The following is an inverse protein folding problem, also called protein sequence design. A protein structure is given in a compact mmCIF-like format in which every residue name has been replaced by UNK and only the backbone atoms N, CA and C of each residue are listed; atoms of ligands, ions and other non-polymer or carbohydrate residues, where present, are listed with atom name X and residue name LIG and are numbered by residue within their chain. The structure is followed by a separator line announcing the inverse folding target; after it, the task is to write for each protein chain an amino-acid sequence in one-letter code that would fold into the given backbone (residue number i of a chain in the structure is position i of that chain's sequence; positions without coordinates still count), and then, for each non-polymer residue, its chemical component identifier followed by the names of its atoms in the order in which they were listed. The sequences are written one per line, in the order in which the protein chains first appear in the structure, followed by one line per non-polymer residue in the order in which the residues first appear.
data_IF_254665893127
#
_entry.id   IF_254665893127
#
_cell.length_a   1.000
_cell.length_b   1.000
_cell.length_c   1.000
_cell.angle_alpha   90.00
_cell.angle_beta   90.00
_cell.angle_gamma   90.00
#
_symmetry.space_group_name_H-M   'P 1'
#
loop_
_entity.id
_entity.type
_entity.pdbx_description
1 polymer ?
#
# COMPACT_ATOMS: atom_id res chain seq x y z
N UNK A 1 2.23 20.61 -11.21
CA UNK A 1 0.80 20.00 -11.92
C UNK A 1 1.26 18.44 -11.61
N UNK A 2 0.70 17.32 -10.52
CA UNK A 2 0.51 15.75 -10.33
C UNK A 2 0.47 15.04 -11.19
N UNK A 3 0.67 14.27 -12.39
CA UNK A 3 0.28 13.39 -13.10
C UNK A 3 -0.44 11.37 -12.70
N UNK A 4 0.45 11.55 -11.26
CA UNK A 4 0.18 10.04 -10.52
C UNK A 4 0.16 10.18 -9.04
N UNK A 5 -0.59 9.51 -8.16
CA UNK A 5 -0.68 9.32 -7.36
C UNK A 5 -0.81 8.28 -6.49
N UNK A 6 -0.06 7.85 -4.85
CA UNK A 6 -0.29 6.81 -4.53
C UNK A 6 -1.15 7.48 -3.09
N UNK A 7 -2.23 6.49 -2.67
CA UNK A 7 -2.93 6.95 -1.84
C UNK A 7 -2.90 5.99 -0.59
N UNK A 8 -3.01 6.71 0.62
CA UNK A 8 -2.38 5.69 1.76
C UNK A 8 -3.48 5.42 2.88
N UNK A 9 -3.82 4.15 2.69
CA UNK A 9 -5.00 3.92 3.65
C UNK A 9 -4.61 3.48 4.99
N UNK A 10 -6.04 2.73 5.92
CA UNK A 10 -5.98 1.92 6.75
C UNK A 10 -7.10 1.36 6.52
N UNK A 11 -7.05 -0.37 6.61
CA UNK A 11 -8.08 -1.23 6.27
C UNK A 11 -8.15 -2.16 8.07
N UNK A 12 -9.10 -2.90 8.16
CA UNK A 12 -9.26 -4.11 9.35
C UNK A 12 -10.25 -4.90 8.46
N UNK A 13 -9.63 -6.33 7.89
CA UNK A 13 -10.39 -7.25 7.60
C UNK A 13 -9.88 -8.98 8.34
N UNK A 14 -10.97 -9.59 8.45
CA UNK A 14 -10.39 -10.74 9.12
C UNK A 14 -9.92 -11.70 7.68
N UNK A 15 -9.05 -12.10 8.21
CA UNK A 15 -7.97 -12.97 7.27
C UNK A 15 -7.12 -11.77 6.54
N UNK A 16 -7.09 -11.19 6.17
CA UNK A 16 -6.22 -9.76 5.52
C UNK A 16 -5.51 -8.79 6.50
N UNK A 17 -5.08 -9.53 7.99
CA UNK A 17 -4.20 -8.79 8.73
C UNK A 17 -2.52 -8.71 8.64
N UNK A 18 -2.13 -9.51 7.19
CA UNK A 18 -0.72 -9.54 7.02
C UNK A 18 -1.19 -9.02 4.72
N UNK A 19 -2.02 -8.67 5.35
CA UNK A 19 -1.94 -8.37 3.15
C UNK A 19 -2.03 -6.87 3.11
N UNK A 20 -1.59 -6.34 2.62
CA UNK A 20 -1.51 -5.09 1.69
C UNK A 20 -2.24 -4.93 0.46
N UNK A 21 -3.33 -4.41 -0.02
CA UNK A 21 -3.78 -4.34 -0.93
C UNK A 21 -4.02 -3.04 -2.08
N UNK A 22 -3.10 -3.58 -3.38
CA UNK A 22 -3.12 -1.96 -4.28
C UNK A 22 -4.18 -2.09 -5.04
N UNK A 23 -5.06 -1.38 -4.61
CA UNK A 23 -6.45 -0.32 -6.03
C UNK A 23 -6.01 0.31 -6.50
N UNK A 24 -6.87 1.05 -7.33
CA UNK A 24 -6.41 2.02 -8.05
C UNK A 24 -6.35 1.37 -10.09
N UNK A 25 -6.42 2.64 -10.64
CA UNK A 25 -6.54 2.24 -11.81
C UNK A 25 -5.32 2.29 -12.71
N UNK A 26 -4.45 2.91 -12.02
CA UNK A 26 -2.84 2.69 -12.39
C UNK A 26 -2.49 1.18 -12.45
N UNK A 27 -2.77 0.25 -13.22
CA UNK A 27 -1.55 -1.10 -12.69
C UNK A 27 -0.63 -1.19 -12.93
N UNK A 28 0.16 -0.57 -13.51
CA UNK A 28 1.66 -0.35 -13.79
C UNK A 28 2.37 0.58 -12.91
N UNK A 29 1.81 1.08 -12.20
CA UNK A 29 2.55 1.81 -11.30
C UNK A 29 2.34 0.84 -9.76
N UNK A 30 0.64 0.20 -9.71
CA UNK A 30 0.50 -0.60 -8.41
C UNK A 30 1.51 -2.45 -8.42
N UNK A 31 1.74 -2.63 -9.53
CA UNK A 31 2.72 -3.83 -9.81
C UNK A 31 4.25 -2.94 -9.61
N UNK A 32 4.73 -1.92 -9.60
CA UNK A 32 5.93 -1.49 -9.36
C UNK A 32 6.31 -0.96 -7.85
N UNK A 33 4.89 -0.29 -7.12
CA UNK A 33 4.79 -0.42 -6.04
C UNK A 33 4.74 -2.16 -5.38
N UNK A 34 4.06 -3.05 -5.72
CA UNK A 34 3.98 -4.27 -5.22
C UNK A 34 5.47 -4.64 -5.34
N UNK A 35 6.47 -4.37 -6.15
CA UNK A 35 7.18 -5.75 -6.29
C UNK A 35 8.36 -4.53 -5.05
N UNK A 36 8.34 -3.37 -4.59
CA UNK A 36 9.09 -2.32 -3.96
C UNK A 36 8.79 -2.98 -2.41
N UNK A 37 7.47 -3.27 -2.01
CA UNK A 37 6.68 -3.48 -1.03
C UNK A 37 7.04 -5.36 -1.05
N UNK A 38 6.87 -6.26 -1.50
CA UNK A 38 7.92 -7.26 -1.86
C UNK A 38 9.33 -7.60 -0.77
N UNK A 39 10.46 -6.89 -1.60
CA UNK A 39 11.49 -6.76 -1.13
C UNK A 39 11.59 -6.18 0.22
N UNK A 40 10.64 -4.98 0.84
CA UNK A 40 11.14 -4.54 1.51
C UNK A 40 10.04 -5.04 3.00
N UNK A 41 8.50 -5.75 2.89
CA UNK A 41 8.18 -6.65 3.76
C UNK A 41 7.80 -7.62 3.29
N UNK A 42 9.00 -8.99 3.34
CA UNK A 42 9.09 -10.54 2.87
C UNK A 42 8.01 -11.02 3.78
N UNK A 43 7.38 -10.70 4.86
CA UNK A 43 6.80 -11.35 5.72
C UNK A 43 4.85 -10.96 5.44
N UNK A 44 5.11 -10.03 4.90
CA UNK A 44 3.57 -9.47 4.08
C UNK A 44 3.06 -10.10 2.64
N UNK A 45 1.95 -10.55 2.81
CA UNK A 45 1.39 -10.52 1.10
C UNK A 45 0.92 -9.45 0.28
N UNK A 46 1.52 -9.69 -0.50
CA UNK A 46 1.26 -7.87 -1.40
C UNK A 46 0.29 -8.70 -2.58
N UNK A 47 -0.88 -8.06 -2.79
CA UNK A 47 -2.14 -8.44 -3.50
C UNK A 47 -2.32 -7.33 -4.63
N UNK A 48 -1.85 -7.37 -5.61
CA UNK A 48 -1.66 -6.08 -6.91
C UNK A 48 -2.54 -6.84 -7.99
N UNK A 49 -3.15 -8.13 -7.43
CA UNK A 49 -4.23 -7.96 -9.22
C UNK A 49 -5.32 -7.40 -8.36
N UNK A 50 -6.24 -7.13 -9.40
CA UNK A 50 -7.14 -6.15 -9.49
C UNK A 50 -8.51 -7.37 -9.01
N UNK A 51 -8.28 -8.01 -8.81
CA UNK A 51 -9.58 -9.38 -8.43
C UNK A 51 -9.75 -10.50 -7.62
N UNK A 52 -8.08 -10.66 -7.08
CA UNK A 52 -7.94 -10.56 -5.75
C UNK A 52 -8.38 -9.71 -4.63
N UNK A 53 -8.43 -8.69 -5.03
CA UNK A 53 -8.81 -7.37 -3.96
C UNK A 53 -10.25 -7.35 -3.89
N UNK A 54 -10.93 -7.46 -2.67
CA UNK A 54 -12.49 -7.37 -2.03
C UNK A 54 -13.12 -6.05 -3.08
N UNK A 55 -14.12 -6.48 -3.63
CA UNK A 55 -14.50 -5.13 -4.62
C UNK A 55 -14.63 -3.94 -4.19
N UNK A 56 -15.07 -3.64 -2.36
CA UNK A 56 -14.99 -2.06 -1.83
C UNK A 56 -13.74 -1.36 -1.58
N UNK A 57 -12.78 -2.07 -1.98
CA UNK A 57 -11.13 -2.02 -2.08
C UNK A 57 -10.57 -1.49 -2.87
N UNK A 58 -11.28 -1.83 -4.25
CA UNK A 58 -10.55 -1.97 -4.84
C UNK A 58 -10.26 -0.64 -5.78
N UNK A 59 -11.16 0.34 -5.22
CA UNK A 59 -10.60 1.71 -5.75
C UNK A 59 -10.92 2.28 -7.48
N UNK A 60 -11.47 1.60 -7.71
CA UNK A 60 -11.41 1.89 -9.35
C UNK A 60 -12.60 2.61 -9.53
N UNK A 61 -13.57 3.35 -9.00
CA UNK A 61 -14.61 4.30 -9.58
C UNK A 61 -13.48 5.40 -9.96
N UNK A 62 -13.90 6.07 -11.44
CA UNK A 62 -13.89 7.35 -12.05
C UNK A 62 -13.79 8.21 -10.91
N UNK A 63 -14.33 8.75 -10.35
CA UNK A 63 -14.61 9.62 -9.54
C UNK A 63 -13.84 9.60 -8.00
N UNK A 64 -12.85 8.16 -7.97
CA UNK A 64 -12.19 8.16 -6.62
C UNK A 64 -11.31 9.12 -6.59
N UNK A 65 -10.57 9.75 -5.73
CA UNK A 65 -9.91 11.21 -6.19
C UNK A 65 -8.39 10.41 -6.40
N UNK A 66 -8.23 9.37 -6.52
CA UNK A 66 -6.76 8.34 -6.64
C UNK A 66 -7.12 8.28 -8.18
N UNK A 67 -8.02 8.27 -8.78
CA UNK A 67 -7.87 8.23 -10.16
C UNK A 67 -8.48 9.47 -11.18
N UNK A 68 -8.14 10.78 -10.73
CA UNK A 68 -8.90 11.79 -10.76
C UNK A 68 -7.55 12.90 -11.61
N UNK A 69 -6.39 12.37 -11.68
CA UNK A 69 -5.10 12.87 -12.06
C UNK A 69 -4.53 11.92 -13.25
N UNK A 70 -3.83 13.21 -14.55
CA UNK A 70 -3.82 12.34 -15.25
C UNK A 70 -4.01 11.07 -16.02
N UNK A 71 -2.85 10.17 -15.44
CA UNK A 71 -2.31 8.83 -15.62
C UNK A 71 -3.28 8.10 -14.20
N UNK A 72 -4.23 8.68 -13.69
CA UNK A 72 -4.49 7.90 -12.21
C UNK A 72 -3.67 7.33 -11.72
N UNK A 73 -4.18 6.76 -10.21
CA UNK A 73 -3.10 6.43 -9.14
C UNK A 73 -3.62 5.01 -8.65
N UNK A 74 -2.95 5.05 -7.60
CA UNK A 74 -2.81 3.63 -6.73
C UNK A 74 -3.42 4.15 -5.22
N UNK A 75 -4.45 3.03 -5.20
CA UNK A 75 -5.06 2.89 -3.71
C UNK A 75 -4.15 1.98 -2.63
N UNK A 76 -3.60 2.24 -2.09
CA UNK A 76 -2.70 1.20 -0.99
C UNK A 76 -3.52 1.05 0.52
N UNK A 77 -4.09 -0.11 0.59
CA UNK A 77 -4.69 -0.57 1.91
C UNK A 77 -3.96 -1.30 2.83
N UNK A 78 -3.60 -0.20 3.49
CA UNK A 78 -2.84 -1.19 4.56
C UNK A 78 -3.12 -1.86 6.13
N UNK A 79 -2.68 -3.53 6.29
CA UNK A 79 -3.31 -3.83 7.53
C UNK A 79 -2.96 -3.54 9.03
N UNK A 80 -3.51 -3.58 9.93
CA UNK A 80 -3.13 -3.03 11.14
C UNK A 80 -2.16 -3.76 11.60
N UNK A 81 -1.06 -4.49 11.04
CA UNK A 81 0.37 -5.10 11.53
C UNK A 81 1.42 -3.83 11.24
N UNK A 82 1.04 -3.32 9.57
CA UNK A 82 2.25 -2.81 8.95
C UNK A 82 1.91 -1.18 9.66
N UNK A 83 0.91 -0.88 9.91
CA UNK A 83 0.52 0.33 10.45
C UNK A 83 0.96 0.49 11.97
N UNK A 84 1.79 -0.41 12.50
CA UNK A 84 1.98 -0.09 14.31
C UNK A 84 0.89 -0.39 14.90
N UNK A 85 -0.59 -0.75 14.72
CA UNK A 85 -1.79 -0.44 15.31
C UNK A 85 -1.97 -2.11 15.73
N UNK A 86 -1.28 -2.85 15.92
CA UNK A 86 -1.40 -4.22 16.06
C UNK A 86 -0.79 -4.54 17.50
N UNK A 87 -1.55 -5.92 18.09
CA UNK A 87 -1.18 -6.21 19.42
C UNK A 87 0.33 -7.07 19.31
N UNK A 88 0.88 -7.17 18.15
CA UNK A 88 2.04 -7.38 17.98
C UNK A 88 2.99 -6.15 18.07
N UNK A 89 2.93 -4.82 18.67
CA UNK A 89 3.39 -3.65 18.83
C UNK A 89 3.45 -3.45 20.20
N UNK A 90 2.57 -4.07 21.14
CA UNK A 90 2.06 -3.24 22.35
C UNK A 90 3.43 -2.94 23.40
N UNK A 91 4.51 -3.81 23.20
CA UNK A 91 5.72 -3.86 24.02
C UNK A 91 7.03 -2.74 23.18
N UNK A 92 6.66 -2.47 22.47
CA UNK A 92 7.38 -1.75 21.19
C UNK A 92 7.77 0.01 21.78
N UNK A 93 8.70 0.28 22.75
CA UNK A 93 9.62 1.00 23.33
C UNK A 93 10.62 2.19 22.62
N UNK A 94 10.72 1.50 21.08
CA UNK A 94 11.43 2.01 20.27
C UNK A 94 11.92 3.63 20.35
N UNK A 95 12.40 4.23 19.90
CA UNK A 95 12.31 5.95 19.69
C UNK A 95 12.05 6.52 18.34
N UNK A 96 11.37 5.46 17.65
CA UNK A 96 11.46 5.61 16.65
C UNK A 96 9.86 5.21 16.29
N UNK A 97 9.43 4.82 14.87
CA UNK A 97 8.08 4.08 14.51
C UNK A 97 8.28 2.83 14.39
N UNK A 98 7.30 1.90 14.60
CA UNK A 98 7.27 0.28 14.54
C UNK A 98 8.23 -0.40 13.00
N UNK A 99 9.19 -1.53 13.06
CA UNK A 99 10.42 -1.95 12.10
C UNK A 99 9.07 -1.98 10.80
N UNK A 100 8.29 -2.81 11.35
CA UNK A 100 7.43 -2.79 10.00
C UNK A 100 6.39 -1.57 9.04
N UNK A 101 6.56 -0.76 10.20
CA UNK A 101 6.18 0.85 9.32
C UNK A 101 7.50 2.16 9.15
N UNK A 102 8.69 1.37 9.61
CA UNK A 102 10.14 2.14 8.73
C UNK A 102 10.16 1.24 7.46
N UNK A 103 9.82 0.57 7.33
CA UNK A 103 9.89 -0.80 6.16
C UNK A 103 9.16 -0.06 5.33
N UNK A 104 7.97 -0.21 5.37
CA UNK A 104 6.88 0.18 4.69
C UNK A 104 7.39 1.63 4.05
N UNK A 105 7.46 2.78 4.79
CA UNK A 105 8.56 4.05 4.32
C UNK A 105 9.38 3.89 3.12
N UNK A 106 10.91 2.89 3.64
CA UNK A 106 11.44 2.66 3.36
C UNK A 106 11.22 2.19 1.64
N UNK A 107 10.35 1.22 1.57
CA UNK A 107 9.45 1.06 0.34
C UNK A 107 8.65 1.95 -0.75
N UNK A 108 8.24 3.09 0.11
CA UNK A 108 7.42 4.09 -0.76
C UNK A 108 8.97 4.66 -1.35
N UNK A 109 9.89 5.11 -0.81
CA UNK A 109 10.89 6.09 -1.19
C UNK A 109 11.50 5.12 -2.40
N UNK A 110 11.81 3.73 -2.25
CA UNK A 110 12.19 3.22 -3.43
C UNK A 110 11.47 2.98 -5.02
N UNK A 111 10.05 3.03 -4.25
CA UNK A 111 9.01 2.86 -5.39
C UNK A 111 8.92 4.22 -6.00
N UNK A 112 9.40 5.49 -5.32
CA UNK A 112 8.85 7.01 -5.84
C UNK A 112 10.35 6.99 -6.59
N UNK A 113 11.35 6.65 -5.96
CA UNK A 113 12.93 6.91 -6.86
C UNK A 113 13.04 6.43 -7.95
N UNK A 114 12.96 4.71 -8.03
CA UNK A 114 12.76 3.94 -9.36
C UNK A 114 11.68 4.03 -9.75
N UNK A 115 10.90 4.45 -9.78
CA UNK A 115 9.19 4.72 -10.96
C UNK A 115 9.76 5.62 -12.47
N UNK A 116 9.94 4.49 -13.11
CA UNK A 116 10.59 4.96 -14.68
C UNK A 116 9.52 6.11 -15.86
N UNK A 117 8.55 6.40 -15.10
CA UNK A 117 7.59 7.27 -15.94
C UNK A 117 6.73 6.59 -16.89
#
# INVERSE_FOLDING_TARGET
HVNIVITVHGFGRAGFFTSLLLGGRNRRLATHLGTSLRTHLPAYTIIDDIDDIPGNLRGMHQDNPVNVVEHAGVQLELPPRVRGSSPLWWDWEGPGLTPHTESLIDALVDCATTWPG
#
